data_IF_585319230641
#
_entry.id   IF_585319230641
#
_cell.length_a   1.000
_cell.length_b   1.000
_cell.length_c   1.000
_cell.angle_alpha   90.00
_cell.angle_beta   90.00
_cell.angle_gamma   90.00
#
_symmetry.space_group_name_H-M   'P 1'
#
loop_
_entity.id
_entity.type
_entity.pdbx_description
1 polymer ?
#
# COMPACT_ATOMS: atom_id res chain seq x y z
N UNK A 1 35.27 50.03 79.74
CA UNK A 1 35.76 48.50 78.96
C UNK A 1 34.43 47.82 78.53
N UNK A 2 33.57 47.89 79.64
CA UNK A 2 32.42 46.60 79.24
C UNK A 2 31.01 47.47 77.92
N UNK A 3 31.33 48.17 77.80
CA UNK A 3 30.43 49.61 77.00
C UNK A 3 31.20 49.11 75.40
N UNK A 4 32.82 48.93 74.96
CA UNK A 4 33.53 48.61 73.78
C UNK A 4 33.11 47.31 73.52
N UNK A 5 33.11 46.46 74.86
CA UNK A 5 32.86 45.35 74.57
C UNK A 5 31.65 44.79 73.95
N UNK A 6 30.67 45.52 74.45
CA UNK A 6 28.85 45.32 74.06
C UNK A 6 28.99 45.84 72.17
N UNK A 7 29.71 46.86 72.06
CA UNK A 7 29.53 47.39 70.68
C UNK A 7 30.76 46.40 69.72
N UNK A 8 31.78 45.47 70.10
CA UNK A 8 32.30 44.70 69.19
C UNK A 8 31.13 43.29 69.29
N UNK A 9 30.68 43.39 69.94
CA UNK A 9 29.53 42.02 70.14
C UNK A 9 28.44 42.49 69.06
N UNK A 10 28.07 43.34 69.14
CA UNK A 10 26.49 43.57 68.68
C UNK A 10 27.16 43.71 67.18
N UNK A 11 28.26 44.50 66.36
CA UNK A 11 29.40 44.38 65.17
C UNK A 11 29.55 43.17 65.14
N UNK A 12 29.86 41.95 65.46
CA UNK A 12 29.91 40.23 65.34
C UNK A 12 28.59 39.69 64.99
N UNK A 13 27.43 39.50 65.77
CA UNK A 13 26.63 39.60 65.61
C UNK A 13 25.76 39.79 64.14
N UNK A 14 26.04 40.87 64.00
CA UNK A 14 25.83 41.97 62.39
C UNK A 14 26.42 41.31 61.71
N UNK A 15 27.66 40.70 62.16
CA UNK A 15 28.29 40.48 59.88
C UNK A 15 27.70 38.88 60.48
N UNK A 16 27.54 38.07 61.26
CA UNK A 16 27.43 36.79 61.57
C UNK A 16 25.77 36.77 60.88
N UNK A 17 24.62 37.77 61.11
CA UNK A 17 23.15 37.42 60.68
C UNK A 17 23.33 37.92 59.08
N UNK A 18 24.60 38.89 58.98
CA UNK A 18 24.41 39.24 57.75
C UNK A 18 24.95 37.64 56.96
N UNK A 19 25.97 37.82 56.91
CA UNK A 19 26.69 36.49 56.50
C UNK A 19 25.35 35.06 56.36
N UNK A 20 24.77 34.79 57.30
CA UNK A 20 23.53 33.70 57.30
C UNK A 20 22.43 34.12 56.37
N UNK A 21 22.19 35.61 56.71
CA UNK A 21 20.81 35.90 55.46
C UNK A 21 21.32 35.64 54.14
N UNK A 22 22.84 36.43 53.59
CA UNK A 22 23.34 36.41 52.58
C UNK A 22 23.46 34.84 51.75
N UNK A 23 23.98 34.09 52.80
CA UNK A 23 24.35 32.49 52.67
C UNK A 23 22.84 31.82 51.78
N UNK A 24 22.03 31.92 52.73
CA UNK A 24 20.47 31.32 52.89
C UNK A 24 20.17 32.06 51.39
N UNK A 25 20.36 33.09 50.78
CA UNK A 25 19.39 33.93 50.38
C UNK A 25 19.86 33.51 48.61
N UNK A 26 21.78 33.47 48.71
CA UNK A 26 22.51 32.00 47.38
C UNK A 26 21.94 31.23 47.27
N UNK A 27 21.84 30.11 48.51
CA UNK A 27 21.47 28.73 47.70
C UNK A 27 19.88 28.70 47.66
N UNK A 28 19.08 29.94 47.48
CA UNK A 28 17.84 29.75 47.35
C UNK A 28 17.28 30.09 46.17
N UNK A 29 18.40 31.17 45.75
CA UNK A 29 18.25 31.29 44.11
C UNK A 29 18.87 30.08 43.05
N UNK A 30 20.36 29.73 43.55
CA UNK A 30 20.68 28.73 43.03
C UNK A 30 19.65 27.57 42.76
N UNK A 31 18.77 27.11 43.89
CA UNK A 31 18.10 26.14 43.94
C UNK A 31 16.86 26.54 42.76
N UNK A 32 16.43 27.76 42.55
CA UNK A 32 15.40 27.82 41.69
C UNK A 32 16.00 28.15 40.23
N UNK A 33 17.10 28.52 39.65
CA UNK A 33 17.50 28.72 39.03
C UNK A 33 17.59 27.36 38.55
N UNK A 34 18.22 26.49 38.83
CA UNK A 34 18.46 25.06 38.82
C UNK A 34 17.46 24.08 38.11
N UNK A 35 16.26 24.60 39.01
CA UNK A 35 15.27 24.19 38.66
C UNK A 35 14.22 24.50 37.29
N UNK A 36 14.37 25.89 36.98
CA UNK A 36 13.83 26.25 36.04
C UNK A 36 14.52 25.76 34.60
N UNK A 37 16.46 25.93 34.77
CA UNK A 37 16.57 25.85 33.56
C UNK A 37 16.83 23.88 33.28
N UNK A 38 16.59 23.38 34.77
CA UNK A 38 16.25 21.72 34.27
C UNK A 38 15.54 21.61 33.45
N UNK A 39 14.52 22.20 34.12
CA UNK A 39 13.02 22.35 33.65
C UNK A 39 12.88 22.65 31.97
N UNK A 40 13.58 23.73 31.85
CA UNK A 40 13.36 24.69 30.00
C UNK A 40 14.41 23.28 29.02
N UNK A 41 15.62 22.39 29.96
CA UNK A 41 16.22 22.14 28.95
C UNK A 41 15.53 20.53 28.64
N UNK A 42 15.03 20.42 29.63
CA UNK A 42 14.23 19.13 29.54
C UNK A 42 13.17 19.26 28.45
N UNK A 43 11.96 19.84 28.67
CA UNK A 43 11.00 20.55 27.91
C UNK A 43 11.38 20.73 26.91
N UNK A 44 12.57 21.39 26.24
CA UNK A 44 13.18 21.54 24.84
C UNK A 44 13.43 19.96 24.28
N UNK A 45 14.37 19.44 24.78
CA UNK A 45 14.75 17.90 24.17
C UNK A 45 13.37 16.58 24.10
N UNK A 46 12.51 17.27 25.28
CA UNK A 46 11.57 16.28 24.19
C UNK A 46 10.46 16.58 23.83
N UNK A 47 10.15 18.18 23.56
CA UNK A 47 9.76 18.51 22.44
C UNK A 47 10.25 18.02 20.89
N UNK A 48 11.69 18.14 20.92
CA UNK A 48 12.96 17.66 19.82
C UNK A 48 12.47 16.62 19.19
N UNK A 49 13.08 15.70 20.38
CA UNK A 49 12.88 14.41 20.49
C UNK A 49 11.15 13.72 19.77
N UNK A 50 10.30 14.45 20.46
CA UNK A 50 8.80 13.95 19.51
C UNK A 50 8.67 14.03 18.37
N UNK A 51 9.42 15.72 18.09
CA UNK A 51 9.48 16.21 16.54
C UNK A 51 9.96 15.30 15.47
N UNK A 52 11.31 14.45 15.87
CA UNK A 52 12.07 13.76 15.30
C UNK A 52 11.35 12.47 15.04
N UNK A 53 10.34 11.61 16.05
CA UNK A 53 10.30 10.77 16.29
C UNK A 53 8.53 11.03 15.12
N UNK A 54 7.88 11.84 15.12
CA UNK A 54 6.63 12.09 14.29
C UNK A 54 7.36 12.03 12.75
N UNK A 55 8.42 12.93 12.87
CA UNK A 55 9.14 13.01 11.17
C UNK A 55 9.46 11.68 10.62
N UNK A 56 10.03 10.81 11.36
CA UNK A 56 10.39 9.55 11.20
C UNK A 56 9.16 8.58 11.02
N UNK A 57 8.30 8.70 11.64
CA UNK A 57 6.95 8.03 11.78
C UNK A 57 5.90 8.05 10.80
N UNK A 58 5.55 9.66 10.49
CA UNK A 58 4.94 9.60 8.61
C UNK A 58 5.66 9.68 7.33
N UNK A 59 7.02 9.45 7.82
CA UNK A 59 7.74 9.04 6.33
C UNK A 59 7.62 7.25 6.32
N UNK A 60 7.93 6.71 7.36
CA UNK A 60 7.49 4.99 7.57
C UNK A 60 6.47 4.45 7.13
N UNK A 61 5.31 5.39 7.61
CA UNK A 61 4.00 5.52 7.27
C UNK A 61 3.57 5.40 5.98
N UNK A 62 4.00 6.34 5.20
CA UNK A 62 3.78 6.61 4.23
C UNK A 62 4.68 5.52 3.22
N UNK A 63 6.24 5.52 3.45
CA UNK A 63 6.65 4.10 2.52
C UNK A 63 5.83 2.86 2.85
N UNK A 64 5.38 2.54 3.88
CA UNK A 64 4.98 1.22 4.44
C UNK A 64 3.15 1.51 3.35
N UNK A 65 2.79 2.44 3.14
CA UNK A 65 1.41 2.50 2.33
C UNK A 65 2.09 2.23 0.88
N UNK A 66 2.80 2.79 0.56
CA UNK A 66 2.83 2.64 -0.76
C UNK A 66 3.37 1.39 -1.14
N UNK A 67 4.23 0.39 -0.41
CA UNK A 67 4.37 -0.91 -0.31
C UNK A 67 3.25 -1.81 -0.13
N UNK A 68 2.39 -1.52 0.66
CA UNK A 68 1.31 -2.24 0.93
C UNK A 68 0.44 -1.85 -0.11
N UNK A 69 0.14 -0.75 -0.90
CA UNK A 69 -1.11 -0.95 -1.84
C UNK A 69 0.00 -1.63 -2.97
N UNK A 70 0.89 -1.33 -3.29
CA UNK A 70 1.31 -1.91 -4.09
C UNK A 70 1.41 -4.18 -4.20
N UNK A 71 2.19 -4.23 -2.75
CA UNK A 71 1.31 -5.61 -3.06
C UNK A 71 -0.04 -5.87 -3.37
N UNK A 72 -0.87 -5.23 -2.50
CA UNK A 72 -1.98 -5.45 -2.11
C UNK A 72 -3.03 -5.62 -4.28
N UNK A 73 -1.89 -4.75 -4.91
CA UNK A 73 -2.95 -4.14 -6.21
C UNK A 73 -1.88 -5.71 -7.22
N UNK A 74 -0.61 -6.01 -6.39
CA UNK A 74 -0.25 -7.54 -7.29
C UNK A 74 -1.12 -8.39 -6.71
N UNK A 75 -1.09 -8.40 -5.70
CA UNK A 75 -1.95 -9.72 -5.31
C UNK A 75 -3.52 -9.76 -5.52
N UNK A 76 -3.88 -8.83 -5.76
CA UNK A 76 -5.49 -8.55 -6.14
C UNK A 76 -5.38 -9.14 -7.27
N UNK A 77 -4.56 -8.39 -8.48
CA UNK A 77 -4.66 -8.42 -10.03
C UNK A 77 -4.10 -10.30 -9.96
N UNK A 78 -3.08 -10.91 -9.23
CA UNK A 78 -3.17 -12.16 -9.38
C UNK A 78 -4.00 -12.82 -8.86
N UNK A 79 -4.55 -12.62 -7.85
CA UNK A 79 -5.90 -13.84 -7.36
C UNK A 79 -6.63 -13.74 -7.84
N UNK A 80 -7.31 -12.32 -7.98
CA UNK A 80 -8.79 -12.04 -8.78
C UNK A 80 -8.50 -13.06 -10.19
N UNK A 81 -7.46 -12.64 -10.94
CA UNK A 81 -7.76 -13.25 -12.52
C UNK A 81 -7.60 -14.75 -12.83
N UNK A 82 -7.15 -15.79 -11.38
CA UNK A 82 -7.02 -17.29 -11.35
C UNK A 82 -7.84 -17.67 -10.94
N UNK A 83 -8.43 -16.58 -9.89
CA UNK A 83 -9.40 -17.22 -8.73
C UNK A 83 -11.14 -17.04 -9.73
N UNK A 84 -10.77 -15.13 -10.11
CA UNK A 84 -12.33 -15.28 -11.01
C UNK A 84 -12.28 -15.72 -12.34
N UNK A 85 -11.17 -16.83 -13.53
CA UNK A 85 -10.90 -17.09 -14.32
C UNK A 85 -11.85 -18.12 -13.80
N UNK A 86 -11.33 -19.27 -12.45
CA UNK A 86 -12.17 -20.44 -12.04
C UNK A 86 -13.50 -20.29 -11.97
N UNK A 87 -13.87 -19.34 -11.30
CA UNK A 87 -15.62 -19.08 -10.84
C UNK A 87 -16.62 -18.94 -12.35
N UNK A 88 -16.04 -17.76 -13.02
CA UNK A 88 -16.46 -17.67 -14.10
C UNK A 88 -16.79 -18.75 -15.23
N UNK A 89 -15.51 -19.63 -15.38
CA UNK A 89 -15.02 -20.98 -16.32
C UNK A 89 -16.38 -21.91 -16.02
N UNK A 90 -16.58 -22.05 -14.18
CA UNK A 90 -17.21 -22.71 -13.70
C UNK A 90 -18.95 -22.53 -13.80
N UNK A 91 -19.63 -21.15 -13.93
CA UNK A 91 -20.60 -20.69 -14.01
C UNK A 91 -20.94 -20.79 -15.67
N UNK A 92 -19.89 -20.55 -16.28
CA UNK A 92 -19.90 -20.39 -18.13
C UNK A 92 -19.44 -22.33 -17.96
N UNK A 93 -19.40 -23.36 -17.80
CA UNK A 93 -18.78 -24.49 -17.77
C UNK A 93 -20.86 -25.09 -18.76
N UNK A 94 -21.91 -24.76 -17.90
CA UNK A 94 -22.86 -24.92 -18.49
C UNK A 94 -23.25 -24.39 -20.45
N UNK A 95 -23.05 -22.97 -20.39
CA UNK A 95 -22.97 -22.44 -21.65
C UNK A 95 -22.06 -22.88 -22.80
N UNK A 96 -20.94 -23.37 -22.22
CA UNK A 96 -19.61 -24.02 -23.57
C UNK A 96 -20.44 -25.46 -23.63
N UNK A 97 -21.62 -26.62 -22.99
CA UNK A 97 -21.80 -27.38 -23.26
C UNK A 97 -22.94 -27.16 -24.36
N UNK A 98 -24.13 -25.89 -24.65
CA UNK A 98 -24.90 -25.41 -25.01
C UNK A 98 -24.19 -25.03 -26.74
N UNK A 99 -23.08 -24.52 -26.18
CA UNK A 99 -22.54 -24.36 -27.73
C UNK A 99 -21.01 -25.28 -28.74
N UNK A 100 -21.30 -26.62 -27.63
CA UNK A 100 -19.93 -27.59 -28.14
C UNK A 100 -19.22 -27.35 -28.05
N UNK A 101 -18.59 -26.61 -27.60
CA UNK A 101 -16.47 -26.62 -27.32
C UNK A 101 -16.61 -27.29 -26.06
N UNK A 102 -15.37 -27.69 -25.83
CA UNK A 102 -14.46 -27.58 -24.37
C UNK A 102 -14.31 -26.41 -23.54
N UNK A 103 -14.44 -26.56 -22.29
CA UNK A 103 -14.30 -25.25 -21.21
C UNK A 103 -12.58 -25.17 -21.63
N UNK A 104 -12.39 -26.17 -21.36
CA UNK A 104 -10.76 -26.22 -21.23
C UNK A 104 -9.93 -25.51 -22.27
N UNK A 105 -10.92 -25.64 -23.71
CA UNK A 105 -9.96 -24.79 -24.86
C UNK A 105 -10.58 -23.95 -25.07
N UNK A 106 -11.09 -23.01 -24.29
CA UNK A 106 -11.55 -21.38 -24.18
C UNK A 106 -10.62 -20.67 -23.44
N UNK A 107 -9.99 -19.76 -23.79
CA UNK A 107 -9.38 -18.20 -23.32
C UNK A 107 -10.41 -17.14 -23.61
N UNK A 108 -10.42 -16.80 -22.23
CA UNK A 108 -10.93 -15.19 -21.91
C UNK A 108 -10.52 -13.91 -22.06
N UNK A 109 -10.59 -13.18 -22.60
CA UNK A 109 -10.06 -12.17 -23.36
C UNK A 109 -10.87 -10.80 -22.69
N UNK A 110 -12.46 -10.55 -22.96
CA UNK A 110 -13.01 -9.79 -22.29
C UNK A 110 -13.37 -8.32 -22.89
N UNK A 111 -12.06 -8.02 -23.85
CA UNK A 111 -12.23 -6.92 -24.96
C UNK A 111 -11.25 -6.84 -25.82
N UNK A 112 -11.76 -6.65 -27.29
CA UNK A 112 -13.02 -6.68 -27.91
C UNK A 112 -14.02 -7.58 -28.09
N UNK A 113 -13.81 -8.82 -28.03
CA UNK A 113 -14.34 -10.02 -27.79
C UNK A 113 -13.71 -10.46 -26.42
N UNK A 114 -15.44 -11.69 -26.17
CA UNK A 114 -15.24 -12.41 -24.43
C UNK A 114 -14.16 -13.31 -24.57
N UNK A 115 -14.15 -13.85 -25.57
CA UNK A 115 -13.62 -15.43 -25.54
C UNK A 115 -12.65 -15.89 -27.26
N UNK A 116 -11.79 -16.80 -26.86
CA UNK A 116 -11.01 -17.18 -28.37
C UNK A 116 -10.94 -18.79 -27.66
N UNK A 117 -11.80 -19.35 -28.54
CA UNK A 117 -12.22 -20.55 -28.13
C UNK A 117 -10.99 -21.49 -29.38
N UNK A 118 -9.97 -22.53 -28.56
CA UNK A 118 -8.86 -23.16 -29.29
C UNK A 118 -9.97 -24.74 -29.30
N UNK A 119 -10.51 -24.79 -30.66
CA UNK A 119 -11.61 -26.11 -30.53
C UNK A 119 -10.64 -27.35 -30.94
N UNK A 120 -10.58 -27.92 -30.15
CA UNK A 120 -9.15 -29.67 -30.68
C UNK A 120 -8.15 -29.46 -29.72
N UNK A 121 -7.96 -27.92 -29.59
CA UNK A 121 -6.68 -27.52 -29.19
C UNK A 121 -6.18 -28.88 -27.56
N UNK A 122 -7.22 -29.30 -26.37
CA UNK A 122 -6.67 -30.12 -25.58
C UNK A 122 -6.35 -31.68 -26.53
N UNK A 123 -7.37 -32.11 -27.24
CA UNK A 123 -7.28 -33.32 -27.92
C UNK A 123 -5.89 -33.09 -28.82
N UNK A 124 -5.46 -32.44 -29.35
CA UNK A 124 -4.00 -32.09 -30.02
C UNK A 124 -2.80 -31.91 -28.97
N UNK A 125 -3.43 -31.97 -27.72
CA UNK A 125 -2.06 -31.16 -26.56
C UNK A 125 -1.98 -32.59 -26.26
N UNK A 126 -2.78 -33.29 -26.02
CA UNK A 126 -2.77 -34.83 -25.18
C UNK A 126 -2.07 -35.48 -26.39
N UNK A 127 -2.26 -35.37 -27.75
CA UNK A 127 -1.80 -36.29 -28.59
C UNK A 127 -2.50 -37.29 -28.70
N UNK A 128 -4.49 -36.80 -28.86
CA UNK A 128 -4.97 -37.93 -29.26
C UNK A 128 -5.66 -37.92 -30.38
N UNK A 129 -5.61 -36.79 -31.30
CA UNK A 129 -5.84 -36.26 -32.63
C UNK A 129 -4.70 -35.47 -32.74
N UNK A 130 -4.69 -35.82 -34.43
CA UNK A 130 -3.72 -35.45 -35.51
C UNK A 130 -4.70 -34.16 -36.27
N UNK A 131 -4.86 -32.89 -35.74
CA UNK A 131 -5.69 -32.33 -36.82
C UNK A 131 -5.83 -30.52 -36.68
N UNK A 132 -6.09 -30.08 -37.65
CA UNK A 132 -6.14 -28.29 -37.21
C UNK A 132 -6.84 -27.91 -36.16
N UNK A 133 -6.55 -26.96 -35.38
CA UNK A 133 -7.06 -26.40 -34.32
C UNK A 133 -7.98 -25.25 -35.21
N UNK A 134 -9.18 -25.20 -35.03
CA UNK A 134 -10.27 -24.42 -35.27
C UNK A 134 -10.40 -23.47 -34.06
N UNK A 135 -10.01 -21.99 -34.48
CA UNK A 135 -10.11 -20.61 -33.67
C UNK A 135 -11.72 -20.16 -33.81
N UNK A 136 -12.00 -20.00 -32.94
CA UNK A 136 -13.43 -19.12 -32.94
C UNK A 136 -13.66 -18.42 -32.00
N UNK A 137 -13.65 -16.89 -32.17
CA UNK A 137 -13.79 -15.24 -31.35
C UNK A 137 -15.38 -15.59 -31.35
N UNK A 138 -15.52 -15.91 -29.97
CA UNK A 138 -17.15 -15.71 -29.80
C UNK A 138 -17.13 -14.72 -28.49
N UNK A 139 -18.42 -14.04 -28.50
CA UNK A 139 -19.13 -13.05 -28.32
C UNK A 139 -20.45 -13.18 -27.21
N UNK A 140 -20.07 -12.96 -26.02
CA UNK A 140 -21.19 -13.49 -25.07
C UNK A 140 -22.46 -12.62 -24.69
N UNK A 141 -23.61 -12.83 -25.53
CA UNK A 141 -24.62 -12.30 -25.28
C UNK A 141 -25.77 -12.95 -24.37
N UNK A 142 -26.26 -12.13 -23.38
CA UNK A 142 -27.81 -12.43 -22.89
C UNK A 142 -28.67 -11.23 -23.14
N UNK A 143 -30.37 -12.19 -23.68
CA UNK A 143 -31.31 -11.56 -24.09
C UNK A 143 -31.34 -10.68 -25.26
N UNK A 144 -31.38 -9.49 -25.40
CA UNK A 144 -31.45 -8.71 -26.89
C UNK A 144 -30.26 -7.77 -26.89
N UNK A 145 -29.27 -8.44 -26.28
CA UNK A 145 -27.99 -7.65 -26.54
C UNK A 145 -27.38 -7.85 -27.82
N UNK A 146 -27.01 -6.95 -28.85
CA UNK A 146 -26.54 -6.95 -29.97
C UNK A 146 -25.07 -6.77 -29.86
N UNK A 147 -24.20 -6.80 -30.83
CA UNK A 147 -22.84 -6.65 -31.57
C UNK A 147 -22.76 -5.26 -31.52
N UNK A 148 -21.53 -4.81 -30.97
CA UNK A 148 -21.57 -3.47 -30.57
C UNK A 148 -20.73 -3.01 -31.80
N UNK A 149 -20.56 -1.81 -32.45
CA UNK A 149 -19.58 -1.56 -33.72
C UNK A 149 -18.48 -2.13 -34.09
N UNK A 150 -17.53 -2.19 -32.89
CA UNK A 150 -16.25 -2.80 -33.19
C UNK A 150 -16.28 -3.90 -33.30
N UNK A 151 -17.07 -5.18 -32.70
CA UNK A 151 -17.54 -6.38 -32.57
C UNK A 151 -17.98 -6.88 -33.64
N UNK A 152 -18.95 -5.55 -34.59
CA UNK A 152 -19.20 -6.13 -35.82
C UNK A 152 -17.87 -5.91 -36.93
N UNK A 153 -17.34 -4.79 -36.92
CA UNK A 153 -16.14 -4.84 -37.64
C UNK A 153 -15.08 -6.11 -37.77
N UNK A 154 -15.18 -6.46 -36.56
CA UNK A 154 -14.12 -8.23 -35.72
C UNK A 154 -14.61 -8.95 -37.06
N UNK A 155 -16.04 -8.84 -36.81
CA UNK A 155 -16.93 -10.40 -37.66
C UNK A 155 -16.94 -9.89 -39.14
N UNK A 156 -16.91 -8.88 -39.80
CA UNK A 156 -17.09 -8.49 -40.77
C UNK A 156 -15.26 -8.93 -41.29
N UNK A 157 -14.56 -8.80 -40.41
CA UNK A 157 -13.04 -9.05 -41.09
C UNK A 157 -12.63 -10.30 -41.08
N UNK A 158 -13.35 -11.15 -39.82
CA UNK A 158 -13.23 -12.38 -40.20
C UNK A 158 -13.85 -13.35 -41.56
N UNK A 159 -15.13 -12.42 -41.50
CA UNK A 159 -16.12 -13.26 -42.89
C UNK A 159 -14.94 -13.06 -44.27
N UNK A 160 -14.31 -12.01 -44.15
CA UNK A 160 -13.31 -11.70 -45.23
C UNK A 160 -12.08 -12.31 -45.30
N UNK A 161 -11.92 -13.20 -44.28
CA UNK A 161 -10.75 -13.93 -44.12
C UNK A 161 -9.44 -13.14 -43.92
N UNK A 162 -9.72 -12.06 -43.02
CA UNK A 162 -8.55 -11.28 -42.33
C UNK A 162 -8.20 -11.55 -41.49
N UNK A 163 -7.26 -12.54 -41.52
CA UNK A 163 -6.93 -13.46 -39.96
C UNK A 163 -5.58 -13.56 -40.57
N UNK A 164 -4.31 -13.59 -39.86
CA UNK A 164 -3.30 -13.50 -39.60
C UNK A 164 -2.76 -14.44 -38.73
N UNK A 165 -1.83 -15.72 -38.98
CA UNK A 165 -0.81 -16.27 -38.04
C UNK A 165 0.73 -15.88 -38.57
N UNK A 166 0.74 -14.90 -37.29
CA UNK A 166 2.36 -14.60 -37.69
C UNK A 166 3.44 -14.81 -36.35
N UNK A 167 4.57 -15.11 -37.09
CA UNK A 167 5.99 -15.96 -35.83
C UNK A 167 6.68 -14.31 -35.90
N UNK A 168 6.60 -13.51 -34.63
CA UNK A 168 7.68 -12.93 -34.37
C UNK A 168 8.54 -13.17 -33.47
N UNK A 169 9.58 -12.81 -33.84
CA UNK A 169 10.87 -13.37 -32.86
C UNK A 169 11.55 -11.94 -32.68
N UNK A 170 12.08 -12.07 -31.20
CA UNK A 170 12.88 -11.09 -30.43
C UNK A 170 14.16 -11.67 -30.21
#
# INVERSE_FOLDING_TARGET
MMEAILILVGIIIGILFAFFYFRARVELMARKLGEEIGQRVFEQRKAELEKVFEEKYKAFLEQWKIETEKALREDALAKSRAVLKGAIAEQLAPIFKIFGHNPSDARFIGDPVDYVIFDGYTKVRERLEDMPIKIVLADIKTGEADLTYEQRRIKQGIEKGLVEFKIIRM
#
